data_IF_258666452689
#
_entry.id   IF_258666452689
#
_cell.length_a   1.000
_cell.length_b   1.000
_cell.length_c   1.000
_cell.angle_alpha   90.00
_cell.angle_beta   90.00
_cell.angle_gamma   90.00
#
_symmetry.space_group_name_H-M   'P 1'
#
loop_
_entity.id
_entity.type
_entity.pdbx_description
1 polymer ?
#
# COMPACT_ATOMS: atom_id res chain seq x y z
N UNK A 1 -39.60 -45.39 -73.36
CA UNK A 1 -38.95 -44.87 -71.97
C UNK A 1 -39.77 -44.79 -70.78
N UNK A 2 -40.43 -46.19 -70.66
CA UNK A 2 -41.32 -46.00 -69.32
C UNK A 2 -40.47 -47.18 -68.47
N UNK A 3 -39.38 -47.92 -68.93
CA UNK A 3 -38.50 -48.46 -68.16
C UNK A 3 -37.13 -48.38 -67.11
N UNK A 4 -36.59 -47.02 -67.66
CA UNK A 4 -35.93 -46.58 -66.21
C UNK A 4 -36.65 -46.14 -64.92
N UNK A 5 -37.75 -45.32 -65.42
CA UNK A 5 -38.44 -44.59 -64.48
C UNK A 5 -38.68 -45.43 -63.60
N UNK A 6 -39.78 -46.62 -63.71
CA UNK A 6 -39.99 -47.72 -63.33
C UNK A 6 -39.15 -48.26 -62.29
N UNK A 7 -37.59 -48.70 -62.91
CA UNK A 7 -36.49 -49.11 -61.91
C UNK A 7 -36.41 -47.47 -61.15
N UNK A 8 -35.63 -46.80 -61.39
CA UNK A 8 -35.60 -45.72 -60.80
C UNK A 8 -36.70 -45.66 -59.48
N UNK A 9 -38.18 -45.91 -59.74
CA UNK A 9 -39.19 -45.57 -58.29
C UNK A 9 -39.34 -46.99 -57.42
N UNK A 10 -38.69 -47.91 -57.78
CA UNK A 10 -38.17 -49.24 -57.43
C UNK A 10 -36.91 -49.46 -56.07
N UNK A 11 -35.71 -48.48 -56.84
CA UNK A 11 -34.68 -48.32 -56.15
C UNK A 11 -34.91 -47.46 -55.16
N UNK A 12 -35.71 -46.10 -55.29
CA UNK A 12 -35.75 -45.09 -54.26
C UNK A 12 -37.14 -45.99 -53.16
N UNK A 13 -38.00 -46.50 -53.76
CA UNK A 13 -38.98 -47.08 -52.66
C UNK A 13 -37.98 -48.28 -51.56
N UNK A 14 -37.34 -48.82 -52.33
CA UNK A 14 -36.26 -50.19 -51.47
C UNK A 14 -35.32 -49.11 -50.60
N UNK A 15 -34.22 -48.45 -50.92
CA UNK A 15 -33.94 -47.07 -49.88
C UNK A 15 -35.08 -46.31 -49.15
N UNK A 16 -35.60 -45.68 -49.39
CA UNK A 16 -36.97 -45.45 -48.14
C UNK A 16 -37.04 -47.20 -47.15
N UNK A 17 -37.30 -47.96 -47.58
CA UNK A 17 -37.07 -49.26 -46.58
C UNK A 17 -36.47 -49.32 -45.93
N UNK A 18 -35.20 -49.46 -46.75
CA UNK A 18 -33.69 -49.84 -46.12
C UNK A 18 -33.70 -48.38 -45.01
N UNK A 19 -33.92 -47.17 -45.07
CA UNK A 19 -33.36 -46.22 -44.42
C UNK A 19 -34.29 -46.15 -43.71
N UNK A 20 -35.70 -46.69 -43.23
CA UNK A 20 -36.49 -46.69 -42.21
C UNK A 20 -36.67 -47.73 -41.05
N UNK A 21 -35.84 -48.69 -41.73
CA UNK A 21 -35.89 -49.33 -40.08
C UNK A 21 -34.36 -49.45 -39.50
N UNK A 22 -33.63 -48.55 -39.55
CA UNK A 22 -31.98 -48.58 -39.00
C UNK A 22 -32.22 -47.35 -38.29
N UNK A 23 -33.27 -46.49 -37.33
CA UNK A 23 -32.87 -45.33 -36.90
C UNK A 23 -32.57 -45.73 -35.32
N UNK A 24 -31.79 -45.48 -34.66
CA UNK A 24 -31.19 -46.40 -33.15
C UNK A 24 -32.36 -45.86 -32.26
N UNK A 25 -33.14 -46.84 -31.61
CA UNK A 25 -34.05 -46.91 -30.36
C UNK A 25 -33.33 -45.81 -29.77
N UNK A 26 -33.75 -44.64 -29.41
CA UNK A 26 -33.37 -43.83 -28.33
C UNK A 26 -33.79 -44.09 -26.88
N UNK A 27 -32.83 -44.87 -26.31
CA UNK A 27 -32.31 -45.68 -25.15
C UNK A 27 -32.45 -44.00 -24.61
N UNK A 28 -33.45 -44.02 -23.43
CA UNK A 28 -34.18 -43.16 -22.90
C UNK A 28 -32.52 -43.35 -21.90
N UNK A 29 -31.41 -42.05 -22.11
CA UNK A 29 -30.54 -41.48 -21.30
C UNK A 29 -31.44 -40.98 -20.45
N UNK A 30 -31.83 -41.11 -19.20
CA UNK A 30 -32.22 -40.14 -18.58
C UNK A 30 -31.63 -39.08 -18.56
N UNK A 31 -32.22 -38.03 -18.97
CA UNK A 31 -31.22 -36.80 -19.15
C UNK A 31 -31.80 -36.37 -18.15
N UNK A 32 -30.34 -36.52 -17.30
CA UNK A 32 -29.57 -35.75 -15.85
C UNK A 32 -29.69 -34.58 -16.22
N UNK A 33 -31.18 -33.69 -15.74
CA UNK A 33 -31.11 -31.88 -15.79
C UNK A 33 -30.18 -31.74 -14.92
N UNK A 34 -28.71 -31.65 -15.89
CA UNK A 34 -27.81 -30.56 -15.71
C UNK A 34 -28.27 -29.67 -15.50
N UNK A 35 -28.52 -28.48 -13.87
CA UNK A 35 -28.92 -27.70 -13.91
C UNK A 35 -28.21 -26.27 -14.78
N UNK A 36 -28.90 -25.43 -15.20
CA UNK A 36 -28.39 -24.50 -15.93
C UNK A 36 -27.66 -23.27 -15.07
N UNK A 37 -27.34 -23.81 -13.81
CA UNK A 37 -26.93 -22.75 -13.15
C UNK A 37 -25.05 -23.01 -13.04
N UNK A 38 -24.65 -22.23 -14.64
CA UNK A 38 -23.09 -22.77 -14.70
C UNK A 38 -22.66 -22.31 -13.80
N UNK A 39 -21.68 -23.44 -13.61
CA UNK A 39 -21.28 -23.65 -12.48
C UNK A 39 -20.11 -23.00 -11.82
N UNK A 40 -20.30 -22.65 -10.67
CA UNK A 40 -19.45 -20.99 -10.27
C UNK A 40 -17.91 -21.43 -10.05
N UNK A 41 -17.36 -20.42 -10.30
CA UNK A 41 -16.18 -20.41 -11.26
C UNK A 41 -15.29 -21.17 -10.01
N UNK A 42 -14.12 -22.15 -10.20
CA UNK A 42 -13.57 -22.75 -9.57
C UNK A 42 -12.78 -21.57 -7.83
N UNK A 43 -13.00 -20.78 -8.36
CA UNK A 43 -12.08 -19.62 -7.41
C UNK A 43 -13.72 -18.75 -6.69
N UNK A 44 -14.99 -18.73 -6.80
CA UNK A 44 -15.94 -18.48 -6.42
C UNK A 44 -16.88 -19.55 -5.61
N UNK A 45 -16.41 -20.87 -5.65
CA UNK A 45 -16.56 -22.30 -5.08
C UNK A 45 -15.90 -22.10 -3.68
N UNK A 46 -14.51 -21.77 -4.09
CA UNK A 46 -12.90 -22.22 -3.27
C UNK A 46 -13.56 -20.55 -2.35
N UNK A 47 -14.09 -19.20 -2.75
CA UNK A 47 -14.90 -18.05 -1.25
C UNK A 47 -15.65 -18.63 -0.73
N UNK A 48 -16.63 -19.29 -0.85
CA UNK A 48 -18.21 -19.90 -0.72
C UNK A 48 -17.29 -21.10 0.81
N UNK A 49 -16.70 -22.25 -0.18
CA UNK A 49 -15.91 -22.88 0.91
C UNK A 49 -15.52 -22.34 2.06
N UNK A 50 -14.36 -21.24 2.11
CA UNK A 50 -13.98 -20.45 3.00
C UNK A 50 -14.85 -19.08 4.00
N UNK A 51 -15.99 -18.60 3.28
CA UNK A 51 -17.17 -18.51 4.11
C UNK A 51 -17.84 -18.76 4.73
N UNK A 52 -18.04 -20.53 4.11
CA UNK A 52 -18.65 -21.70 5.47
C UNK A 52 -18.13 -21.82 6.38
N UNK A 53 -16.44 -22.27 6.14
CA UNK A 53 -15.42 -22.04 7.12
C UNK A 53 -15.10 -21.41 8.44
N UNK A 54 -14.55 -20.15 7.52
CA UNK A 54 -14.78 -19.42 8.39
C UNK A 54 -15.56 -18.07 8.75
N UNK A 55 -16.46 -17.72 8.50
CA UNK A 55 -17.78 -16.89 8.39
C UNK A 55 -17.10 -15.73 7.71
N UNK A 56 -17.50 -14.33 8.21
CA UNK A 56 -17.39 -13.60 7.70
C UNK A 56 -16.30 -12.61 8.54
N UNK A 57 -15.44 -12.99 9.84
CA UNK A 57 -14.46 -12.96 10.40
C UNK A 57 -13.37 -12.73 9.83
N UNK A 58 -12.86 -11.03 9.42
CA UNK A 58 -11.72 -10.68 8.88
C UNK A 58 -10.57 -10.98 9.53
N UNK A 59 -9.46 -11.13 9.35
CA UNK A 59 -8.41 -11.38 10.33
C UNK A 59 -7.32 -10.12 10.54
N UNK A 60 -7.38 -9.52 11.46
CA UNK A 60 -6.49 -8.66 12.05
C UNK A 60 -5.38 -8.56 10.89
N UNK A 61 -4.92 -8.16 10.23
CA UNK A 61 -3.71 -7.92 9.32
C UNK A 61 -3.16 -6.96 8.66
N UNK A 62 -2.17 -6.49 8.24
CA UNK A 62 -1.40 -5.75 7.71
C UNK A 62 -0.29 -4.57 8.92
N UNK A 63 -0.40 -3.21 8.62
CA UNK A 63 0.51 -2.40 9.12
C UNK A 63 0.00 -1.35 9.64
N UNK A 64 -1.61 -1.03 8.99
CA UNK A 64 -2.23 0.26 9.92
C UNK A 64 -2.34 0.01 11.60
N UNK A 65 -1.25 0.44 12.40
CA UNK A 65 -1.82 -0.09 13.80
C UNK A 65 -2.73 0.96 13.87
N UNK A 66 -2.88 1.70 13.53
CA UNK A 66 -4.29 2.77 14.48
C UNK A 66 -5.48 1.92 13.76
N UNK A 67 -5.77 1.66 12.85
CA UNK A 67 -7.14 0.94 12.18
C UNK A 67 -7.26 -0.87 13.14
N UNK A 68 -6.33 -1.43 13.57
CA UNK A 68 -5.87 -2.28 13.93
C UNK A 68 -6.67 -2.17 15.55
N UNK A 69 -6.22 -1.27 15.68
CA UNK A 69 -6.45 -0.68 17.18
C UNK A 69 -7.88 -0.30 17.50
N UNK A 70 -8.36 0.39 16.26
CA UNK A 70 -10.22 0.70 16.56
C UNK A 70 -11.07 -0.63 15.93
N UNK A 71 -10.21 -1.82 15.09
CA UNK A 71 -11.08 -2.75 14.67
C UNK A 71 -10.83 -4.00 16.28
N UNK A 72 -9.61 -3.37 16.79
CA UNK A 72 -10.04 -4.91 17.89
C UNK A 72 -10.93 -3.99 19.27
N UNK A 73 -10.96 -2.60 19.42
CA UNK A 73 -11.82 -2.00 20.34
C UNK A 73 -13.35 -2.73 20.02
N UNK A 74 -13.54 -1.94 18.97
CA UNK A 74 -14.85 -2.40 18.41
C UNK A 74 -15.34 -3.99 18.38
N UNK A 75 -14.34 -4.75 18.33
CA UNK A 75 -14.27 -5.97 18.84
C UNK A 75 -15.26 -6.48 20.58
N UNK A 76 -13.93 -5.70 21.30
CA UNK A 76 -14.13 -6.04 22.54
C UNK A 76 -15.48 -5.44 22.87
N UNK A 77 -15.81 -3.98 22.72
CA UNK A 77 -17.35 -3.80 23.10
C UNK A 77 -18.11 -4.41 22.19
N UNK A 78 -18.60 -5.11 20.80
CA UNK A 78 -19.31 -6.21 20.73
C UNK A 78 -19.16 -7.08 21.75
N UNK A 79 -18.31 -7.55 21.98
CA UNK A 79 -18.48 -8.91 23.04
C UNK A 79 -18.98 -8.08 24.48
N UNK A 80 -18.54 -7.42 25.04
CA UNK A 80 -18.84 -6.64 26.05
C UNK A 80 -20.32 -6.11 26.43
N UNK A 81 -21.03 -5.53 25.26
CA UNK A 81 -22.78 -5.59 24.63
C UNK A 81 -22.75 -6.39 24.86
N UNK A 82 -22.50 -7.89 24.58
CA UNK A 82 -23.52 -9.06 24.23
C UNK A 82 -23.57 -9.90 25.92
N UNK A 83 -22.07 -9.47 26.58
CA UNK A 83 -21.72 -9.93 27.68
C UNK A 83 -23.18 -9.65 28.56
N UNK A 84 -23.24 -8.11 28.29
CA UNK A 84 -24.09 -7.47 29.45
C UNK A 84 -25.70 -8.37 28.99
N UNK A 85 -25.90 -8.51 27.52
CA UNK A 85 -27.29 -9.11 26.92
C UNK A 85 -27.30 -10.25 27.54
N UNK A 86 -26.27 -11.26 26.65
CA UNK A 86 -26.67 -13.09 27.05
C UNK A 86 -25.36 -13.41 27.20
N UNK A 87 -24.84 -13.76 28.16
CA UNK A 87 -23.49 -14.56 28.44
C UNK A 87 -23.26 -15.70 27.51
N UNK A 88 -24.03 -16.48 27.72
CA UNK A 88 -24.28 -17.72 26.33
C UNK A 88 -23.58 -17.29 24.91
N UNK A 89 -24.21 -16.37 24.48
CA UNK A 89 -24.30 -15.65 23.18
C UNK A 89 -22.60 -15.34 23.08
N UNK A 90 -22.30 -14.89 24.46
CA UNK A 90 -21.14 -13.93 24.08
C UNK A 90 -19.75 -15.14 24.28
N UNK A 91 -20.14 -16.26 24.72
CA UNK A 91 -18.82 -17.22 25.12
C UNK A 91 -19.28 -17.76 23.74
N UNK A 92 -20.02 -18.21 23.05
CA UNK A 92 -20.09 -18.93 21.97
C UNK A 92 -19.63 -17.84 20.58
N UNK A 93 -19.68 -16.92 20.44
CA UNK A 93 -18.57 -15.72 19.94
C UNK A 93 -17.74 -15.86 19.78
N UNK A 94 -16.92 -15.64 21.17
CA UNK A 94 -15.63 -15.80 21.62
C UNK A 94 -14.69 -17.08 21.12
N UNK A 95 -15.89 -18.40 21.45
CA UNK A 95 -15.02 -19.64 20.58
C UNK A 95 -15.02 -19.42 18.99
N UNK A 96 -16.23 -19.36 18.63
CA UNK A 96 -16.19 -18.78 17.26
C UNK A 96 -15.00 -18.02 16.86
N UNK A 97 -14.75 -16.51 17.44
CA UNK A 97 -13.13 -15.69 17.04
C UNK A 97 -12.22 -16.67 17.54
N UNK A 98 -11.95 -17.25 18.54
CA UNK A 98 -10.50 -18.18 18.76
C UNK A 98 -10.34 -19.26 17.53
N UNK A 99 -11.27 -19.81 17.39
CA UNK A 99 -11.77 -21.13 16.26
C UNK A 99 -11.42 -20.34 14.85
N UNK A 100 -11.76 -19.30 14.26
CA UNK A 100 -11.42 -18.89 12.97
C UNK A 100 -10.48 -17.96 13.16
N UNK A 101 -9.35 -17.45 14.32
CA UNK A 101 -8.41 -16.95 14.57
C UNK A 101 -7.00 -18.51 14.40
N UNK A 102 -7.33 -19.44 15.04
CA UNK A 102 -6.27 -20.29 14.51
C UNK A 102 -6.26 -21.01 13.43
N UNK A 103 -7.74 -21.27 13.07
CA UNK A 103 -7.46 -21.49 11.21
C UNK A 103 -6.53 -20.25 10.16
N UNK A 104 -7.05 -19.31 10.69
CA UNK A 104 -6.28 -18.31 9.56
C UNK A 104 -4.72 -18.15 10.27
N UNK A 105 -4.32 -18.44 11.44
CA UNK A 105 -3.05 -18.80 11.88
C UNK A 105 -2.23 -20.30 10.82
N UNK A 106 -2.93 -20.96 11.31
CA UNK A 106 -2.83 -22.07 10.37
C UNK A 106 -2.45 -22.11 8.59
N UNK A 107 -3.39 -21.16 8.61
CA UNK A 107 -3.05 -20.93 6.88
C UNK A 107 -2.12 -19.88 6.65
N UNK A 108 -1.52 -19.51 7.59
CA UNK A 108 -0.13 -18.84 7.63
C UNK A 108 -0.30 -17.16 7.72
N UNK A 109 -1.82 -16.53 7.93
CA UNK A 109 -2.11 -15.25 7.79
C UNK A 109 -1.50 -15.03 9.59
N UNK A 110 -0.63 -13.65 9.40
CA UNK A 110 0.12 -12.99 10.26
C UNK A 110 -0.93 -12.34 10.91
N UNK A 111 -1.96 -12.62 12.21
CA UNK A 111 -3.10 -12.06 12.96
C UNK A 111 -1.98 -11.54 14.02
N UNK A 112 -2.66 -10.21 14.20
CA UNK A 112 -2.01 -9.13 15.29
C UNK A 112 -3.55 -8.40 16.00
N UNK A 113 -3.17 -9.05 17.38
CA UNK A 113 -4.63 -8.84 18.09
C UNK A 113 -4.51 -8.60 19.46
N UNK A 114 -3.16 -7.80 19.72
CA UNK A 114 -2.69 -7.54 21.35
C UNK A 114 -1.92 -5.99 21.27
N UNK A 115 -3.27 -5.41 21.89
CA UNK A 115 -3.23 -3.76 21.93
C UNK A 115 -1.83 -3.55 22.02
N UNK A 116 -1.18 -4.01 23.36
CA UNK A 116 -0.38 -3.09 23.78
C UNK A 116 1.17 -2.87 22.90
N UNK A 117 0.90 -4.31 22.00
CA UNK A 117 1.79 -4.36 20.63
C UNK A 117 1.93 -3.53 19.82
N UNK A 118 0.24 -3.42 19.65
CA UNK A 118 0.03 -2.22 18.25
C UNK A 118 0.32 -0.86 19.12
N UNK A 119 -0.07 -0.47 20.10
CA UNK A 119 0.13 1.08 20.73
C UNK A 119 2.08 1.06 20.50
N UNK A 120 2.52 0.06 20.96
CA UNK A 120 4.32 0.40 20.97
C UNK A 120 4.65 0.16 19.47
N UNK A 121 4.11 -0.79 18.56
CA UNK A 121 4.27 -0.21 16.96
C UNK A 121 4.09 1.10 16.68
N UNK A 122 3.30 1.55 17.30
CA UNK A 122 2.20 3.01 16.67
C UNK A 122 3.65 3.68 17.41
N UNK A 123 4.08 3.46 18.68
CA UNK A 123 5.12 4.90 19.22
C UNK A 123 6.40 4.57 18.29
N UNK A 124 6.75 3.42 18.25
CA UNK A 124 7.83 3.04 17.13
C UNK A 124 8.12 3.60 15.54
N UNK A 125 6.51 3.84 15.45
CA UNK A 125 6.52 4.40 14.01
C UNK A 125 6.76 5.78 13.81
N UNK A 126 5.97 6.47 14.90
CA UNK A 126 6.25 7.72 15.36
C UNK A 126 7.91 8.50 15.32
N UNK A 127 8.36 7.67 16.53
CA UNK A 127 9.49 7.36 16.94
C UNK A 127 10.66 7.31 15.43
N UNK A 128 10.31 6.66 14.38
CA UNK A 128 10.99 6.77 12.96
C UNK A 128 10.76 8.00 12.46
N UNK A 129 9.03 8.48 12.57
CA UNK A 129 9.03 9.39 11.54
C UNK A 129 9.86 10.77 12.27
N UNK A 130 9.80 10.72 13.30
CA UNK A 130 10.70 12.18 14.37
C UNK A 130 11.95 12.05 13.90
N UNK A 131 12.63 10.87 14.07
CA UNK A 131 14.16 11.00 13.49
C UNK A 131 14.70 11.17 12.09
N UNK A 132 13.14 10.30 10.94
CA UNK A 132 13.63 11.25 10.01
C UNK A 132 13.34 12.35 9.69
N UNK A 133 12.21 13.28 10.28
CA UNK A 133 12.06 14.68 10.54
C UNK A 133 13.28 15.49 10.76
N UNK A 134 13.86 15.36 11.92
CA UNK A 134 15.37 15.51 12.71
C UNK A 134 16.49 15.46 11.62
N UNK A 135 16.58 14.16 10.78
CA UNK A 135 17.59 14.40 10.23
C UNK A 135 17.46 15.23 8.90
N UNK A 136 16.33 15.19 8.67
CA UNK A 136 15.82 15.95 7.18
C UNK A 136 16.38 18.12 7.62
N UNK A 137 15.76 17.96 8.64
CA UNK A 137 15.68 19.52 9.31
C UNK A 137 17.48 19.55 9.62
N UNK A 138 18.31 18.81 10.05
CA UNK A 138 19.49 18.66 10.17
C UNK A 138 20.54 18.93 8.77
N UNK A 139 19.89 18.38 8.10
CA UNK A 139 20.65 18.31 6.13
C UNK A 139 19.95 20.01 5.82
N UNK A 140 18.75 20.16 6.04
CA UNK A 140 18.34 21.56 5.19
C UNK A 140 19.01 22.83 5.86
N UNK A 141 19.13 22.82 7.60
CA UNK A 141 19.97 23.34 8.04
C UNK A 141 21.67 23.65 7.85
N UNK A 142 22.12 22.22 7.71
CA UNK A 142 23.59 22.45 7.13
C UNK A 142 23.93 23.01 5.79
N UNK A 143 22.72 22.93 4.62
CA UNK A 143 23.10 23.20 3.60
C UNK A 143 22.99 24.96 3.30
N UNK A 144 21.89 25.62 4.40
CA UNK A 144 22.18 26.89 4.58
C UNK A 144 23.29 27.67 4.98
N UNK A 145 23.63 26.76 6.16
CA UNK A 145 24.80 27.48 6.86
C UNK A 145 25.70 27.14 6.09
N UNK A 146 26.26 26.43 5.07
CA UNK A 146 26.92 26.27 4.03
C UNK A 146 27.04 27.54 3.55
N UNK A 147 25.63 27.73 2.57
CA UNK A 147 25.08 28.65 1.68
C UNK A 147 25.88 30.40 2.12
N UNK A 148 25.61 30.70 3.56
CA UNK A 148 25.51 31.32 4.22
C UNK A 148 27.35 31.65 4.74
N UNK A 149 28.19 30.97 5.53
CA UNK A 149 29.31 30.89 5.12
C UNK A 149 29.96 31.31 3.94
N UNK A 150 29.76 30.74 2.75
CA UNK A 150 30.36 30.94 1.61
C UNK A 150 29.90 32.22 0.95
N UNK A 151 28.95 32.87 0.84
CA UNK A 151 28.52 34.40 1.16
C UNK A 151 29.16 35.21 1.96
N UNK A 152 29.44 34.85 3.25
CA UNK A 152 29.99 36.01 4.08
C UNK A 152 31.63 35.82 3.85
N UNK A 153 32.62 34.42 3.69
CA UNK A 153 33.56 34.48 2.93
C UNK A 153 34.09 35.64 1.94
N UNK A 154 33.41 35.58 0.86
CA UNK A 154 33.01 36.70 -0.20
C UNK A 154 32.82 37.92 -0.06
N UNK A 155 31.95 38.33 0.79
CA UNK A 155 31.97 39.38 1.63
C UNK A 155 33.07 40.28 2.15
N UNK A 156 33.85 39.39 3.51
CA UNK A 156 35.10 39.75 3.92
C UNK A 156 36.00 39.45 2.99
N UNK A 157 36.08 38.82 1.91
CA UNK A 157 37.44 38.69 1.01
C UNK A 157 36.90 40.22 -0.02
N UNK A 158 35.76 40.89 -0.17
CA UNK A 158 35.36 41.69 -0.89
C UNK A 158 36.02 43.19 -0.02
N UNK A 159 35.61 43.04 1.09
CA UNK A 159 35.98 43.97 2.32
C UNK A 159 37.79 44.13 2.48
N UNK A 160 38.17 43.31 2.50
CA UNK A 160 39.80 43.21 2.76
C UNK A 160 40.37 44.26 1.40
N UNK A 161 40.05 43.30 0.41
CA UNK A 161 40.17 43.81 -0.87
C UNK A 161 40.05 45.63 -1.64
N UNK A 162 39.22 45.67 -0.70
CA UNK A 162 38.62 47.08 -0.52
C UNK A 162 39.69 48.37 0.63
N UNK A 163 39.63 47.34 1.39
CA UNK A 163 40.89 48.10 2.40
C UNK A 163 42.05 48.44 1.89
N UNK A 164 42.35 47.07 1.16
CA UNK A 164 43.45 46.47 0.75
C UNK A 164 44.30 48.16 -0.24
N UNK A 165 43.03 48.16 -1.02
CA UNK A 165 43.18 48.99 -2.23
C UNK A 165 43.20 50.32 -1.85
N UNK A 166 42.36 50.89 -0.77
CA UNK A 166 42.48 51.96 0.17
C UNK A 166 44.15 52.32 0.87
N UNK A 167 44.34 51.57 1.20
CA UNK A 167 45.59 51.26 1.97
C UNK A 167 47.14 51.56 1.09
N UNK A 168 46.61 50.82 -0.43
CA UNK A 168 47.40 51.06 -1.14
C UNK A 168 47.84 52.33 -2.04
N UNK A 169 46.42 53.02 -1.82
CA UNK A 169 46.42 54.77 -1.93
C UNK A 169 46.85 55.54 -1.26
N UNK A 170 47.14 54.98 0.03
CA UNK A 170 47.33 55.96 0.74
C UNK A 170 48.86 56.13 1.32
N UNK A 171 49.55 54.56 1.03
CA UNK A 171 51.05 55.15 1.06
C UNK A 171 51.28 54.82 -0.49
N UNK A 172 51.18 55.13 -1.31
CA UNK A 172 51.27 55.97 -2.80
C UNK A 172 51.28 57.01 -2.81
N UNK A 173 50.07 57.98 -2.00
CA UNK A 173 50.08 59.36 -1.60
C UNK A 173 51.28 59.44 -0.36
N UNK A 174 51.77 59.18 0.69
CA UNK A 174 52.62 58.99 1.63
C UNK A 174 54.29 59.06 0.92
N UNK A 175 54.36 58.05 -0.12
CA UNK A 175 55.61 57.76 -0.60
C UNK A 175 56.04 58.99 -1.98
N UNK A 176 54.42 60.14 -2.03
CA UNK A 176 54.85 61.12 -2.95
C UNK A 176 54.94 62.39 -2.40
N UNK A 177 55.32 62.45 -0.81
CA UNK A 177 55.02 63.17 0.18
C UNK A 177 53.61 64.40 0.03
N UNK A 178 52.75 63.63 0.03
CA UNK A 178 51.20 64.55 0.42
C UNK A 178 51.01 63.91 2.00
N UNK A 179 51.35 65.27 2.56
CA UNK A 179 50.29 64.88 4.22
C UNK A 179 48.91 64.25 4.27
N UNK A 180 48.83 63.26 4.91
CA UNK A 180 47.44 62.67 4.84
C UNK A 180 46.48 63.27 6.28
N UNK A 181 45.35 63.54 6.13
CA UNK A 181 44.59 63.84 7.71
C UNK A 181 45.45 63.16 9.23
N UNK A 182 45.37 61.80 8.72
CA UNK A 182 45.61 60.89 9.70
C UNK A 182 46.79 61.22 10.10
N UNK A 183 48.27 61.66 9.10
CA UNK A 183 49.30 62.38 9.82
C UNK A 183 49.01 63.36 11.03
N UNK A 184 47.99 64.20 10.61
CA UNK A 184 48.12 65.74 11.09
C UNK A 184 47.92 65.25 12.59
N UNK A 185 46.70 64.34 12.44
CA UNK A 185 45.68 63.88 14.05
C UNK A 185 46.82 63.13 15.04
N UNK A 186 48.03 62.70 14.24
CA UNK A 186 49.18 61.68 15.44
C UNK A 186 50.05 62.95 15.63
N UNK A 187 50.32 63.69 15.10
CA UNK A 187 51.31 64.62 15.14
C UNK A 187 50.66 65.97 16.28
N UNK A 188 48.99 65.82 16.90
CA UNK A 188 48.64 66.89 17.67
C UNK A 188 48.18 67.83 16.97
N UNK A 189 48.22 68.21 15.77
CA UNK A 189 47.93 69.33 14.96
C UNK A 189 46.46 69.61 14.80
N UNK A 190 45.58 68.58 15.35
CA UNK A 190 44.17 68.63 15.05
C UNK A 190 43.56 68.57 16.26
#
# INVERSE_FOLDING_TARGET
>A
MASLLAKDAYLQSLAKKICSHSGPEQQSRTRVEVSEDEPASKAQRRKEKRQRVKGNLTPLTGRNYRQLLERLQARQSRLDELRDQDEGKAQELEAKMKWTNLLYKAEGVKIRDDERLLQEALKRKEKRRAQRQRRWEKRTAGVVEKMQQRQDRRRQNLRRKKAARAERRLLRARKKGRILPQDLERAGLV
#
